data_IF_535663629214
#
_entry.id   IF_535663629214
#
_cell.length_a   1.000
_cell.length_b   1.000
_cell.length_c   1.000
_cell.angle_alpha   90.00
_cell.angle_beta   90.00
_cell.angle_gamma   90.00
#
_symmetry.space_group_name_H-M   'P 1'
#
loop_
_entity.id
_entity.type
_entity.pdbx_description
1 polymer ?
#
# COMPACT_ATOMS: atom_id res chain seq x y z
N UNK A 1 12.85 27.98 8.36
CA UNK A 1 12.44 26.55 8.50
C UNK A 1 13.52 26.43 8.81
N UNK A 2 13.91 26.53 9.72
CA UNK A 2 15.24 25.87 10.33
C UNK A 2 15.02 24.63 11.59
N UNK A 3 14.19 23.88 11.39
CA UNK A 3 14.31 22.65 11.87
C UNK A 3 14.27 21.26 11.39
N UNK A 4 15.74 20.83 12.07
CA UNK A 4 15.75 19.34 11.77
C UNK A 4 14.20 18.76 10.89
N UNK A 5 15.06 17.88 9.42
CA UNK A 5 14.26 17.04 8.89
C UNK A 5 12.90 17.73 7.94
N UNK A 6 12.60 18.94 7.82
CA UNK A 6 12.10 19.65 6.71
C UNK A 6 13.43 19.59 5.48
N UNK A 7 13.08 19.62 4.47
CA UNK A 7 13.56 19.88 3.28
C UNK A 7 12.39 20.51 2.20
N UNK A 8 12.85 21.26 1.70
CA UNK A 8 12.11 21.98 0.40
C UNK A 8 12.13 21.13 -1.11
N UNK A 9 11.59 20.48 -1.99
CA UNK A 9 12.19 19.69 -3.32
C UNK A 9 11.92 21.36 -4.27
N UNK A 10 13.01 20.67 -5.04
CA UNK A 10 14.02 21.92 -6.18
C UNK A 10 13.64 21.51 -7.51
N UNK A 11 12.78 21.13 -7.50
CA UNK A 11 12.11 20.41 -8.84
C UNK A 11 10.83 19.06 -8.32
N UNK A 12 10.08 18.90 -9.73
CA UNK A 12 8.80 18.17 -9.46
C UNK A 12 9.32 16.76 -9.79
N UNK A 13 10.56 16.15 -9.25
CA UNK A 13 10.97 14.43 -9.55
C UNK A 13 11.80 14.58 -8.10
N UNK A 14 10.79 14.99 -6.67
CA UNK A 14 11.55 14.37 -5.39
C UNK A 14 11.82 13.15 -5.21
N UNK A 15 12.66 12.49 -4.67
CA UNK A 15 13.19 11.21 -4.79
C UNK A 15 14.23 10.44 -3.74
N UNK A 16 13.82 9.62 -2.82
CA UNK A 16 14.40 9.22 -2.50
C UNK A 16 14.92 8.08 -2.41
N UNK A 17 16.31 7.11 -2.25
CA UNK A 17 16.70 5.81 -2.70
C UNK A 17 17.24 5.46 -1.39
N UNK A 18 16.91 4.21 -1.45
CA UNK A 18 17.47 3.05 -0.45
C UNK A 18 17.82 1.87 -1.40
N UNK A 19 19.12 1.00 -1.10
CA UNK A 19 19.43 -0.02 -1.87
C UNK A 19 19.96 -0.97 -1.25
N UNK A 20 19.21 -1.52 -0.98
CA UNK A 20 19.55 -2.94 -0.21
C UNK A 20 18.59 -4.22 -0.76
N UNK A 21 19.05 -5.55 -0.30
CA UNK A 21 18.09 -6.56 -0.17
C UNK A 21 17.12 -6.78 0.35
N UNK A 22 16.07 -7.24 0.13
CA UNK A 22 15.35 -7.00 1.51
C UNK A 22 13.56 -7.77 0.41
N UNK A 23 13.38 -8.82 1.32
CA UNK A 23 11.55 -9.12 1.03
C UNK A 23 10.52 -8.24 1.10
N UNK A 24 9.82 -7.63 0.76
CA UNK A 24 8.48 -6.56 1.21
C UNK A 24 7.47 -7.05 1.00
N UNK A 25 6.80 -6.90 2.22
CA UNK A 25 5.20 -6.99 1.70
C UNK A 25 4.38 -5.96 1.28
N UNK A 26 5.01 -4.94 2.62
CA UNK A 26 4.40 -3.63 2.43
C UNK A 26 5.36 -2.53 2.80
N UNK A 27 5.78 -1.53 3.17
CA UNK A 27 6.44 -0.61 3.61
C UNK A 27 5.13 1.01 3.61
N UNK A 28 5.90 1.52 4.73
CA UNK A 28 5.38 2.79 5.27
C UNK A 28 6.39 3.51 5.04
N UNK A 29 5.74 5.07 4.86
CA UNK A 29 5.79 6.31 4.87
C UNK A 29 5.46 7.18 6.03
N UNK A 30 6.18 7.87 6.61
CA UNK A 30 5.97 9.04 7.74
C UNK A 30 6.11 10.10 6.98
N UNK A 31 5.77 11.24 6.57
CA UNK A 31 5.61 12.51 5.98
C UNK A 31 5.12 13.32 6.27
N UNK A 32 5.15 14.38 6.68
CA UNK A 32 4.48 15.61 6.56
C UNK A 32 4.33 16.74 5.60
N UNK A 33 3.45 17.05 4.79
CA UNK A 33 3.75 18.22 3.99
C UNK A 33 3.08 19.42 4.22
N UNK A 34 3.88 20.36 3.95
CA UNK A 34 3.15 22.13 4.76
C UNK A 34 1.96 22.49 3.97
N UNK A 35 2.47 21.96 2.58
CA UNK A 35 0.93 22.00 1.59
C UNK A 35 0.34 21.12 1.23
N UNK A 36 -0.69 21.29 0.01
CA UNK A 36 -1.61 19.88 -0.31
C UNK A 36 -0.23 19.22 -1.02
N UNK A 37 0.17 18.52 -0.86
CA UNK A 37 1.16 17.08 -1.91
C UNK A 37 0.27 16.94 -3.18
N UNK A 38 1.15 16.42 -4.10
CA UNK A 38 0.77 15.55 -5.03
C UNK A 38 0.59 14.28 -4.80
N UNK A 39 0.82 13.00 -5.89
CA UNK A 39 0.78 11.72 -5.47
C UNK A 39 1.82 11.57 -4.99
N UNK A 40 2.01 10.05 -3.79
CA UNK A 40 3.10 9.85 -3.00
C UNK A 40 2.99 8.48 -3.18
N UNK A 41 4.20 8.12 -4.47
CA UNK A 41 4.45 6.98 -5.06
C UNK A 41 5.49 6.14 -4.57
N UNK A 42 5.65 4.88 -4.83
CA UNK A 42 7.38 3.74 -4.34
C UNK A 42 7.72 3.03 -5.61
N UNK A 43 8.84 3.45 -6.27
CA UNK A 43 9.34 2.55 -7.40
C UNK A 43 9.91 1.28 -6.42
N UNK A 44 10.10 -0.27 -6.93
CA UNK A 44 11.05 -0.57 -6.82
C UNK A 44 12.22 -1.72 -7.68
N UNK A 45 13.07 -1.62 -7.58
CA UNK A 45 14.05 -3.08 -8.61
C UNK A 45 13.68 -4.15 -7.80
N UNK A 46 13.39 -5.31 -8.60
CA UNK A 46 14.26 -6.90 -8.46
C UNK A 46 15.28 -7.10 -8.89
N UNK A 47 15.22 -7.85 -8.22
CA UNK A 47 17.12 -8.70 -8.32
C UNK A 47 17.26 -9.02 -10.07
N UNK A 48 18.17 -8.48 -10.39
CA UNK A 48 18.98 -8.27 -11.32
C UNK A 48 18.35 -6.93 -12.45
N UNK A 49 17.90 -5.97 -12.01
CA UNK A 49 16.99 -4.61 -12.63
C UNK A 49 17.98 -3.79 -11.75
N UNK A 50 18.42 -2.47 -12.95
CA UNK A 50 19.13 -1.33 -12.47
C UNK A 50 18.48 0.05 -12.23
N UNK A 51 17.30 -0.16 -13.19
CA UNK A 51 17.07 1.56 -13.39
C UNK A 51 14.80 0.88 -13.45
N UNK A 52 14.33 1.65 -12.72
CA UNK A 52 13.36 2.09 -12.13
C UNK A 52 12.54 2.12 -13.33
N UNK A 53 10.82 1.45 -13.20
CA UNK A 53 10.17 1.57 -14.33
C UNK A 53 8.48 1.83 -13.69
N UNK A 54 7.55 2.81 -14.65
CA UNK A 54 6.57 2.77 -14.26
C UNK A 54 5.56 1.83 -13.86
N UNK A 55 5.85 0.51 -14.91
CA UNK A 55 5.54 -0.40 -14.39
C UNK A 55 5.87 -1.23 -13.29
N UNK A 56 6.58 -0.56 -11.96
CA UNK A 56 7.28 -1.10 -10.87
C UNK A 56 6.65 -0.11 -10.04
N UNK A 57 5.73 0.72 -10.34
CA UNK A 57 5.51 1.76 -9.62
C UNK A 57 4.08 1.64 -8.77
N UNK A 58 4.15 1.75 -7.12
CA UNK A 58 2.92 1.58 -6.49
C UNK A 58 2.88 2.82 -5.83
N UNK A 59 1.27 2.94 -6.12
CA UNK A 59 0.88 4.48 -5.67
C UNK A 59 0.41 4.14 -3.77
N UNK A 60 1.04 5.40 -3.05
CA UNK A 60 0.64 5.55 -1.27
C UNK A 60 -0.88 5.01 -1.29
N UNK A 61 -1.27 4.56 -0.37
CA UNK A 61 -2.77 4.67 0.41
C UNK A 61 -2.06 5.39 1.92
N UNK A 62 -3.06 6.29 1.90
CA UNK A 62 -3.04 6.86 3.25
C UNK A 62 -4.00 6.20 4.30
N UNK A 63 -2.87 5.94 5.04
CA UNK A 63 -3.78 5.05 6.55
C UNK A 63 -3.07 5.58 7.88
N UNK A 64 -2.77 6.91 7.78
CA UNK A 64 -3.37 7.55 8.75
C UNK A 64 -2.72 9.23 8.76
N UNK A 65 -3.07 9.89 9.39
CA UNK A 65 -2.60 11.14 9.66
C UNK A 65 -0.98 11.29 9.54
N UNK A 66 -0.42 12.05 7.89
CA UNK A 66 1.07 11.63 7.47
C UNK A 66 1.48 10.38 8.05
N UNK A 67 0.65 9.53 7.48
CA UNK A 67 1.13 8.38 6.67
C UNK A 67 0.83 7.32 5.63
N UNK A 68 2.14 7.41 4.83
CA UNK A 68 1.27 6.44 3.74
C UNK A 68 1.97 5.20 3.58
N UNK A 69 0.97 3.86 3.29
CA UNK A 69 1.30 2.62 3.35
C UNK A 69 1.28 2.51 1.75
N UNK A 70 2.36 1.47 1.12
CA UNK A 70 2.77 0.88 0.04
C UNK A 70 2.85 -0.35 0.11
N UNK A 71 1.20 -1.34 -0.23
CA UNK A 71 1.37 -2.64 -0.46
C UNK A 71 2.13 -3.23 -1.84
N UNK A 72 2.83 -3.58 -1.67
CA UNK A 72 4.17 -4.81 -2.61
C UNK A 72 3.69 -6.02 -2.80
N UNK A 73 2.62 -6.33 -2.04
CA UNK A 73 2.32 -8.02 -2.54
C UNK A 73 3.11 -8.99 -2.37
N UNK A 74 4.35 -8.82 -1.20
CA UNK A 74 5.35 -10.16 -1.07
C UNK A 74 6.36 -10.50 -2.57
N UNK A 75 7.01 -9.35 -2.47
CA UNK A 75 8.31 -9.61 -3.43
C UNK A 75 9.74 -9.25 -2.93
N UNK A 76 10.81 -10.01 -3.31
CA UNK A 76 12.51 -9.56 -3.24
C UNK A 76 12.56 -8.50 -3.85
N UNK A 77 13.27 -7.19 -3.38
CA UNK A 77 13.64 -6.46 -4.03
C UNK A 77 15.24 -5.89 -3.97
N UNK A 78 16.29 -4.90 -4.53
CA UNK A 78 17.22 -4.57 -4.46
C UNK A 78 17.14 -3.26 -4.42
N UNK A 79 16.39 -2.58 -4.22
CA UNK A 79 16.28 -0.79 -4.46
C UNK A 79 15.17 -0.74 -4.43
N UNK A 80 14.36 0.77 -3.36
CA UNK A 80 13.55 1.16 -3.59
C UNK A 80 13.75 2.93 -4.27
N UNK A 81 12.92 3.55 -4.71
CA UNK A 81 12.94 4.87 -4.57
C UNK A 81 11.04 5.69 -4.35
N UNK A 82 11.55 6.12 -3.77
CA UNK A 82 10.18 6.66 -2.68
C UNK A 82 10.38 8.25 -3.26
N UNK A 83 9.33 8.05 -3.48
CA UNK A 83 8.93 10.41 -4.50
C UNK A 83 7.94 10.07 -3.44
N UNK A 84 8.08 11.49 -2.24
CA UNK A 84 7.46 11.71 -1.46
C UNK A 84 6.20 12.73 -2.27
N UNK A 85 6.21 13.09 -2.55
CA UNK A 85 5.52 14.12 -4.04
C UNK A 85 6.03 14.12 -5.10
N UNK A 86 4.69 14.55 -6.12
CA UNK A 86 4.91 15.06 -7.40
C UNK A 86 5.05 15.97 -7.92
N UNK A 87 5.19 16.92 -7.29
CA UNK A 87 5.19 18.77 -7.07
C UNK A 87 6.26 19.53 -6.45
N UNK A 88 7.17 20.08 -7.22
CA UNK A 88 8.20 20.93 -6.24
C UNK A 88 7.70 22.05 -5.53
N UNK A 89 8.42 22.58 -4.79
CA UNK A 89 8.48 23.69 -3.77
C UNK A 89 7.97 23.02 -2.47
N UNK A 90 7.29 21.99 -2.46
CA UNK A 90 6.38 21.32 -1.04
C UNK A 90 7.34 21.43 -0.24
N UNK A 91 7.57 22.05 1.18
CA UNK A 91 8.32 21.95 2.38
C UNK A 91 7.50 20.62 2.92
N UNK A 92 8.57 19.25 2.49
CA UNK A 92 7.92 18.09 3.65
C UNK A 92 9.15 17.72 4.43
N UNK A 93 8.46 17.17 5.60
CA UNK A 93 9.29 16.19 6.50
C UNK A 93 8.95 14.93 6.55
N UNK A 94 10.60 14.32 6.93
CA UNK A 94 10.22 12.86 6.75
C UNK A 94 10.68 12.68 8.26
N UNK A 95 9.85 11.82 8.83
CA UNK A 95 9.91 11.20 10.17
C UNK A 95 10.66 10.01 10.20
N UNK A 96 9.97 9.11 8.85
CA UNK A 96 10.76 7.47 8.68
C UNK A 96 10.19 6.73 7.41
N UNK A 97 10.84 5.51 7.47
CA UNK A 97 10.56 4.81 6.71
C UNK A 97 10.38 3.33 7.23
N UNK A 98 9.22 2.85 7.41
CA UNK A 98 9.58 1.65 8.16
C UNK A 98 9.39 0.19 6.56
N UNK A 99 10.02 -0.77 6.73
CA UNK A 99 9.66 -2.43 5.96
C UNK A 99 9.16 -2.83 6.88
N UNK A 100 8.12 -3.38 6.08
CA UNK A 100 7.42 -4.72 6.72
C UNK A 100 7.08 -3.90 7.86
N UNK A 101 6.45 -3.13 8.81
CA UNK A 101 5.87 -3.03 9.86
C UNK A 101 5.14 -4.11 10.26
N UNK A 102 5.43 -4.44 11.68
CA UNK A 102 3.99 -5.25 11.91
C UNK A 102 2.68 -4.99 12.50
N UNK A 103 2.24 -5.39 11.60
CA UNK A 103 0.81 -5.48 11.50
C UNK A 103 0.38 -6.13 13.20
N UNK A 104 -0.64 -6.18 13.43
CA UNK A 104 -1.61 -6.27 14.63
C UNK A 104 -2.16 -7.65 14.08
N UNK A 105 -1.84 -8.37 15.11
CA UNK A 105 -2.34 -10.01 14.57
C UNK A 105 -3.84 -10.32 14.14
N UNK A 106 -4.94 -9.27 14.79
CA UNK A 106 -5.80 -9.16 14.97
C UNK A 106 -6.50 -8.67 13.49
N UNK A 107 -5.51 -7.46 12.57
CA UNK A 107 -6.07 -6.98 11.46
C UNK A 107 -5.58 -8.54 10.43
N UNK A 108 -5.24 -9.31 10.42
CA UNK A 108 -5.03 -10.12 9.45
C UNK A 108 -6.38 -11.41 9.38
N UNK A 109 -7.34 -11.32 10.16
CA UNK A 109 -8.61 -11.71 10.11
C UNK A 109 -9.52 -10.78 9.80
N UNK A 110 -9.28 -9.37 9.55
CA UNK A 110 -9.89 -8.38 9.08
C UNK A 110 -10.39 -8.77 7.27
N UNK A 111 -11.59 -9.27 7.07
CA UNK A 111 -12.03 -10.09 5.98
C UNK A 111 -11.76 -8.71 4.74
N UNK A 112 -10.91 -8.87 4.03
CA UNK A 112 -11.61 -7.55 2.71
C UNK A 112 -12.71 -7.75 1.94
N UNK A 113 -12.89 -6.57 0.89
CA UNK A 113 -14.24 -6.37 0.48
C UNK A 113 -14.96 -7.66 -0.09
N UNK A 114 -14.35 -8.77 -0.64
CA UNK A 114 -14.36 -9.92 -1.28
C UNK A 114 -14.61 -10.65 -0.58
N UNK A 115 -14.47 -10.94 0.57
CA UNK A 115 -14.23 -11.62 1.69
C UNK A 115 -15.33 -11.61 2.47
N UNK A 116 -15.87 -10.20 2.59
CA UNK A 116 -17.41 -9.72 3.41
C UNK A 116 -18.32 -10.05 2.11
N UNK A 117 -17.85 -9.85 0.77
CA UNK A 117 -19.37 -10.49 0.04
C UNK A 117 -19.55 -12.24 -0.12
N UNK A 118 -18.46 -12.70 0.05
CA UNK A 118 -18.15 -13.87 0.35
C UNK A 118 -19.38 -14.86 1.71
N UNK A 119 -18.62 -13.81 3.01
CA UNK A 119 -19.15 -14.17 3.73
C UNK A 119 -20.60 -13.87 4.29
N UNK A 120 -21.20 -12.88 3.37
CA UNK A 120 -22.68 -12.52 3.41
C UNK A 120 -23.68 -13.20 2.27
N UNK A 121 -22.87 -13.58 1.03
CA UNK A 121 -23.53 -14.18 -0.16
C UNK A 121 -23.39 -15.58 0.04
N UNK A 122 -22.81 -16.58 0.01
CA UNK A 122 -22.18 -18.07 0.17
C UNK A 122 -23.26 -18.81 1.48
N UNK A 123 -23.68 -18.22 2.23
CA UNK A 123 -24.55 -18.57 3.47
C UNK A 123 -26.03 -18.80 2.60
N UNK A 124 -26.56 -17.31 1.82
CA UNK A 124 -27.73 -17.07 1.52
C UNK A 124 -28.03 -17.84 0.12
N UNK A 125 -27.21 -17.88 -0.81
CA UNK A 125 -27.26 -19.23 -1.55
C UNK A 125 -26.87 -20.42 -1.73
N UNK A 126 -26.50 -20.86 -0.59
CA UNK A 126 -26.09 -22.42 -0.12
C UNK A 126 -28.07 -22.57 0.67
N UNK A 127 -28.76 -21.97 1.24
CA UNK A 127 -29.64 -22.22 1.60
C UNK A 127 -31.12 -22.19 0.30
N UNK A 128 -30.53 -20.84 -0.48
CA UNK A 128 -31.81 -21.12 -1.44
C UNK A 128 -31.33 -22.32 -1.93
N UNK A 129 -30.03 -23.13 -2.73
CA UNK A 129 -29.96 -24.44 -3.06
C UNK A 129 -31.11 -25.51 -2.02
N UNK A 130 -30.53 -25.11 -1.17
CA UNK A 130 -30.87 -26.09 0.06
C UNK A 130 -32.58 -26.34 -0.11
N UNK A 131 -33.37 -25.25 -0.30
CA UNK A 131 -34.58 -24.87 -0.30
C UNK A 131 -35.24 -25.22 -1.82
N UNK A 132 -34.68 -24.98 -2.83
CA UNK A 132 -35.00 -25.75 -4.14
C UNK A 132 -34.94 -27.63 -3.96
N UNK A 133 -33.99 -28.04 -3.50
CA UNK A 133 -33.66 -29.08 -3.48
C UNK A 133 -35.08 -29.55 -2.48
N UNK A 134 -35.20 -29.56 -1.56
CA UNK A 134 -36.54 -29.94 -0.36
C UNK A 134 -37.50 -29.92 -1.47
N UNK A 135 -37.49 -29.15 -1.91
CA UNK A 135 -38.54 -28.85 -3.04
C UNK A 135 -39.20 -29.62 -4.34
N UNK A 136 -38.39 -30.20 -5.05
CA UNK A 136 -37.51 -31.43 -5.69
C UNK A 136 -37.87 -32.99 -5.34
N UNK A 137 -37.42 -33.01 -4.60
CA UNK A 137 -37.92 -34.30 -3.35
C UNK A 137 -39.03 -34.58 -3.16
N UNK A 138 -39.76 -33.56 -2.42
CA UNK A 138 -41.00 -33.34 -1.95
C UNK A 138 -42.20 -33.33 -3.05
N UNK A 139 -41.59 -33.42 -4.54
CA UNK A 139 -42.99 -33.32 -5.33
C UNK A 139 -42.69 -34.70 -6.45
N UNK A 140 -41.82 -35.34 -5.42
CA UNK A 140 -41.77 -36.94 -5.97
C UNK A 140 -42.67 -37.74 -4.97
#
# INVERSE_FOLDING_TARGET
MDEPGWYLSTDNDPHIIWRGEAWLETAELDAVHYLPSGSVALYYLRPGQTEYSETQKVFARVSGENQYTFDLGGLTVTGLRIDPDSVGGVPTRLDGVVLNPVQPWYLRFVPNGGQWLLLLFAPAVGAAFACLAVDVFRKK
#
